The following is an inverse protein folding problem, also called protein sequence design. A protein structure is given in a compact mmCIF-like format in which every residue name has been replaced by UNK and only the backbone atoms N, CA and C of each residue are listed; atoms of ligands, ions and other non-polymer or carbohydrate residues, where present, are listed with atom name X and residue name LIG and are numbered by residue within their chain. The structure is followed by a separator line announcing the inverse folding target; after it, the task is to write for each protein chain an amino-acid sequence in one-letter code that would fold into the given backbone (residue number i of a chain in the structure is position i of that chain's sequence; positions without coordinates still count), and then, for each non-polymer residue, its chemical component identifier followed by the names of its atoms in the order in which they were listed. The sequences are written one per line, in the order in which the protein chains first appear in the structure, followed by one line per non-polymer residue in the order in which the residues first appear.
data_IF_827252577339
#
_entry.id   IF_827252577339
#
_cell.length_a   1.000
_cell.length_b   1.000
_cell.length_c   1.000
_cell.angle_alpha   90.00
_cell.angle_beta   90.00
_cell.angle_gamma   90.00
#
_symmetry.space_group_name_H-M   'P 1'
#
loop_
_entity.id
_entity.type
_entity.pdbx_description
1 polymer ?
2 non-polymer ?
3 water ?
#
# COMPACT_ATOMS: atom_id res chain seq x y z
N UNK A 1 4.33 -1.04 21.95
CA UNK A 1 3.28 -1.14 20.92
C UNK A 1 2.32 -2.25 21.32
N UNK A 2 1.04 -2.15 20.94
CA UNK A 2 0.04 -3.15 21.30
C UNK A 2 0.10 -4.50 20.61
N UNK A 3 -0.64 -5.46 21.17
CA UNK A 3 -0.70 -6.82 20.66
C UNK A 3 -1.37 -6.84 19.33
N UNK A 4 -2.55 -6.23 19.26
CA UNK A 4 -3.31 -6.15 18.03
C UNK A 4 -3.40 -4.72 17.50
N UNK A 5 -3.54 -4.62 16.18
CA UNK A 5 -3.65 -3.35 15.49
C UNK A 5 -4.46 -3.62 14.23
N UNK A 6 -5.54 -2.85 14.04
CA UNK A 6 -6.39 -2.96 12.85
C UNK A 6 -6.83 -1.52 12.52
N UNK A 7 -6.09 -0.91 11.61
CA UNK A 7 -6.36 0.45 11.24
C UNK A 7 -7.77 0.70 10.78
N UNK A 8 -8.43 -0.32 10.26
CA UNK A 8 -9.81 -0.14 9.81
C UNK A 8 -10.78 0.28 10.91
N UNK A 9 -10.53 -0.10 12.15
CA UNK A 9 -11.47 0.29 13.20
C UNK A 9 -11.16 1.63 13.84
N UNK A 10 -10.22 2.33 13.21
CA UNK A 10 -9.82 3.65 13.65
C UNK A 10 -10.33 4.66 12.60
N UNK A 11 -11.19 4.18 11.70
CA UNK A 11 -11.72 5.01 10.63
C UNK A 11 -10.62 5.57 9.74
N UNK A 12 -9.54 4.81 9.62
CA UNK A 12 -8.39 5.26 8.85
C UNK A 12 -8.11 4.54 7.55
N UNK A 13 -9.03 3.69 7.09
CA UNK A 13 -8.80 3.00 5.82
C UNK A 13 -10.09 2.88 5.04
N UNK A 14 -9.97 3.16 3.74
CA UNK A 14 -11.09 3.20 2.79
C UNK A 14 -11.38 1.89 2.06
N UNK A 15 -12.54 1.78 1.41
CA UNK A 15 -12.91 0.56 0.68
C UNK A 15 -11.86 -0.02 -0.23
N UNK A 16 -12.01 -1.31 -0.50
CA UNK A 16 -11.07 -2.03 -1.34
C UNK A 16 -11.24 -1.67 -2.83
N UNK A 17 -10.15 -1.24 -3.45
CA UNK A 17 -10.14 -0.88 -4.86
C UNK A 17 -9.67 -2.09 -5.64
N UNK A 18 -9.87 -2.06 -6.96
CA UNK A 18 -9.44 -3.13 -7.85
C UNK A 18 -8.51 -2.41 -8.79
N UNK A 19 -7.46 -3.05 -9.29
CA UNK A 19 -6.57 -2.32 -10.19
C UNK A 19 -6.72 -2.62 -11.68
N UNK A 20 -7.40 -3.72 -12.02
CA UNK A 20 -7.56 -4.08 -13.41
C UNK A 20 -6.22 -4.44 -14.05
N UNK A 21 -6.22 -4.70 -15.35
CA UNK A 21 -5.01 -5.08 -16.07
C UNK A 21 -3.76 -4.24 -15.79
N UNK A 22 -3.94 -3.01 -15.37
CA UNK A 22 -2.81 -2.14 -15.13
C UNK A 22 -1.88 -2.56 -14.00
N UNK A 23 -0.58 -2.45 -14.25
CA UNK A 23 0.41 -2.77 -13.24
C UNK A 23 0.55 -1.54 -12.36
N UNK A 24 -0.58 -1.10 -11.83
CA UNK A 24 -0.67 0.09 -10.99
C UNK A 24 -0.44 -0.14 -9.50
N UNK A 25 -0.29 -1.40 -9.10
CA UNK A 25 -0.09 -1.78 -7.71
C UNK A 25 0.65 -0.74 -6.85
N UNK A 26 1.82 -0.31 -7.31
CA UNK A 26 2.61 0.69 -6.60
C UNK A 26 1.79 1.92 -6.20
N UNK A 27 0.98 2.42 -7.13
CA UNK A 27 0.14 3.57 -6.87
C UNK A 27 -0.89 3.23 -5.77
N UNK A 28 -1.62 2.14 -5.98
CA UNK A 28 -2.60 1.67 -5.02
C UNK A 28 -1.97 1.50 -3.63
N UNK A 29 -0.72 1.05 -3.61
CA UNK A 29 0.03 0.85 -2.38
C UNK A 29 0.31 2.19 -1.70
N UNK A 30 0.97 3.09 -2.43
CA UNK A 30 1.32 4.42 -1.93
C UNK A 30 0.09 5.25 -1.48
N UNK A 31 -1.04 5.05 -2.15
CA UNK A 31 -2.23 5.80 -1.79
C UNK A 31 -2.85 5.40 -0.44
N UNK A 32 -2.87 4.10 -0.14
CA UNK A 32 -3.42 3.60 1.13
C UNK A 32 -2.68 4.21 2.31
N UNK A 33 -1.39 4.45 2.14
CA UNK A 33 -0.62 5.03 3.24
C UNK A 33 -0.95 6.50 3.39
N UNK A 34 -1.06 7.23 2.27
CA UNK A 34 -1.40 8.65 2.34
C UNK A 34 -2.77 8.84 2.98
N UNK A 35 -3.77 8.07 2.52
CA UNK A 35 -5.11 8.17 3.10
C UNK A 35 -5.03 7.95 4.61
N UNK A 36 -4.22 6.97 5.01
CA UNK A 36 -4.08 6.69 6.42
C UNK A 36 -3.36 7.74 7.23
N UNK A 37 -2.19 8.17 6.78
CA UNK A 37 -1.45 9.17 7.54
C UNK A 37 -2.27 10.44 7.82
N UNK A 38 -2.95 10.95 6.78
CA UNK A 38 -3.77 12.16 6.87
C UNK A 38 -4.95 12.05 7.86
N UNK A 39 -5.67 10.94 7.84
CA UNK A 39 -6.80 10.73 8.77
C UNK A 39 -6.24 10.71 10.19
N UNK A 40 -5.09 10.05 10.32
CA UNK A 40 -4.38 9.95 11.58
C UNK A 40 -4.02 11.35 12.11
N UNK A 41 -3.63 12.23 11.19
CA UNK A 41 -3.25 13.62 11.49
C UNK A 41 -4.44 14.60 11.63
N UNK A 42 -5.12 14.80 10.50
CA UNK A 42 -6.24 15.72 10.35
C UNK A 42 -7.55 15.37 11.05
N UNK A 43 -8.07 14.19 10.75
CA UNK A 43 -9.32 13.75 11.34
C UNK A 43 -10.32 13.36 10.27
N UNK A 44 -9.93 13.52 9.00
CA UNK A 44 -10.81 13.20 7.88
C UNK A 44 -10.21 12.19 6.94
N UNK A 45 -11.06 11.29 6.46
CA UNK A 45 -10.67 10.23 5.54
C UNK A 45 -11.20 10.47 4.11
N UNK A 46 -10.28 10.61 3.15
CA UNK A 46 -10.65 10.89 1.76
C UNK A 46 -9.87 10.03 0.78
N UNK A 47 -10.53 9.47 -0.23
CA UNK A 47 -9.84 8.64 -1.20
C UNK A 47 -8.96 9.53 -2.09
N UNK A 48 -7.73 9.10 -2.38
CA UNK A 48 -6.81 9.87 -3.22
C UNK A 48 -6.57 9.22 -4.56
N UNK A 49 -5.88 9.92 -5.44
CA UNK A 49 -5.71 9.44 -6.79
C UNK A 49 -4.55 8.54 -7.15
N UNK A 50 -4.88 7.30 -7.48
CA UNK A 50 -3.87 6.34 -7.92
C UNK A 50 -3.44 6.71 -9.34
N UNK A 51 -4.41 7.12 -10.14
CA UNK A 51 -4.18 7.52 -11.53
C UNK A 51 -3.16 8.68 -11.58
N UNK A 52 -3.18 9.52 -10.57
CA UNK A 52 -2.25 10.63 -10.54
C UNK A 52 -0.78 10.22 -10.45
N UNK A 53 -0.48 9.25 -9.59
CA UNK A 53 0.88 8.78 -9.46
C UNK A 53 1.21 8.09 -10.78
N UNK A 54 0.36 7.12 -11.11
CA UNK A 54 0.47 6.34 -12.32
C UNK A 54 0.84 7.16 -13.55
N UNK A 55 0.29 8.37 -13.66
CA UNK A 55 0.56 9.26 -14.80
C UNK A 55 1.74 10.23 -14.61
N UNK A 56 1.94 10.72 -13.38
CA UNK A 56 2.98 11.71 -13.08
C UNK A 56 4.34 11.28 -12.50
N UNK A 57 4.48 10.02 -12.09
CA UNK A 57 5.75 9.52 -11.55
C UNK A 57 6.66 9.27 -12.78
N UNK A 58 7.76 10.00 -12.84
CA UNK A 58 8.72 9.91 -13.94
C UNK A 58 9.69 8.74 -13.80
N UNK A 59 9.82 8.27 -12.56
CA UNK A 59 10.71 7.17 -12.19
C UNK A 59 10.06 5.77 -12.20
N UNK A 60 8.75 5.69 -12.37
CA UNK A 60 8.07 4.41 -12.40
C UNK A 60 7.85 4.00 -13.85
N UNK A 61 7.05 2.96 -14.11
CA UNK A 61 6.83 2.49 -15.47
C UNK A 61 5.37 2.30 -15.84
N UNK A 62 4.56 3.26 -15.40
CA UNK A 62 3.15 3.25 -15.70
C UNK A 62 2.52 1.93 -15.39
N UNK A 63 1.81 1.34 -16.35
CA UNK A 63 1.16 0.06 -16.10
C UNK A 63 2.16 -1.11 -16.11
N UNK A 64 3.45 -0.79 -16.09
CA UNK A 64 4.48 -1.82 -16.05
C UNK A 64 5.22 -1.69 -14.73
N UNK A 65 4.48 -1.78 -13.63
CA UNK A 65 5.09 -1.71 -12.31
C UNK A 65 5.82 -0.42 -12.02
N UNK A 66 6.09 -0.14 -10.76
CA UNK A 66 6.76 1.10 -10.42
C UNK A 66 7.26 1.05 -9.00
N UNK A 67 7.76 2.18 -8.50
CA UNK A 67 8.36 2.25 -7.17
C UNK A 67 7.56 3.07 -6.18
N UNK A 68 6.81 2.44 -5.27
CA UNK A 68 6.02 3.21 -4.30
C UNK A 68 6.78 4.27 -3.49
N UNK A 69 8.11 4.17 -3.42
CA UNK A 69 8.89 5.16 -2.67
C UNK A 69 9.10 6.41 -3.52
N UNK A 70 9.01 6.26 -4.84
CA UNK A 70 9.13 7.41 -5.74
C UNK A 70 7.77 8.11 -5.83
N UNK A 71 6.70 7.33 -6.03
CA UNK A 71 5.35 7.90 -6.06
C UNK A 71 5.12 8.61 -4.72
N UNK A 72 5.59 7.99 -3.63
CA UNK A 72 5.45 8.59 -2.30
C UNK A 72 6.33 9.83 -2.20
N UNK A 73 7.35 9.91 -3.05
CA UNK A 73 8.23 11.07 -3.06
C UNK A 73 7.45 12.15 -3.82
N UNK A 74 6.81 11.74 -4.91
CA UNK A 74 6.01 12.62 -5.75
C UNK A 74 5.04 13.41 -4.87
N UNK A 75 4.24 12.71 -4.09
CA UNK A 75 3.29 13.36 -3.19
C UNK A 75 3.96 14.16 -2.06
N UNK A 76 5.27 14.27 -2.12
CA UNK A 76 5.98 15.04 -1.11
C UNK A 76 6.41 16.37 -1.71
N UNK A 77 6.80 16.34 -2.99
CA UNK A 77 7.23 17.55 -3.69
C UNK A 77 5.93 18.34 -3.89
N UNK A 78 5.13 17.92 -4.86
CA UNK A 78 3.83 18.60 -5.13
C UNK A 78 2.73 18.25 -4.10
N UNK A 79 2.07 17.13 -4.34
CA UNK A 79 0.96 16.65 -3.49
C UNK A 79 0.11 15.63 -4.27
N UNK A 80 -1.09 15.38 -3.76
CA UNK A 80 -2.03 14.42 -4.39
C UNK A 80 -3.44 15.02 -4.46
N UNK A 81 -4.22 14.57 -5.44
CA UNK A 81 -5.60 15.03 -5.64
C UNK A 81 -6.58 13.99 -5.17
N UNK A 82 -7.77 14.45 -4.80
CA UNK A 82 -8.85 13.57 -4.37
C UNK A 82 -9.10 12.57 -5.49
N UNK A 83 -9.82 11.50 -5.17
CA UNK A 83 -10.10 10.48 -6.17
C UNK A 83 -11.13 10.92 -7.21
N UNK A 84 -12.20 11.58 -6.78
CA UNK A 84 -13.21 12.04 -7.74
C UNK A 84 -12.60 13.06 -8.69
N UNK A 85 -11.77 13.96 -8.14
CA UNK A 85 -11.07 14.98 -8.92
C UNK A 85 -10.24 14.38 -10.08
N UNK A 86 -9.47 13.35 -9.81
CA UNK A 86 -8.66 12.76 -10.85
C UNK A 86 -8.86 11.23 -10.83
N UNK A 87 -10.09 10.76 -11.14
CA UNK A 87 -10.50 9.35 -11.17
C UNK A 87 -9.55 8.38 -11.92
N UNK A 88 -9.69 7.09 -11.61
CA UNK A 88 -8.85 6.03 -12.16
C UNK A 88 -9.38 5.47 -13.48
N UNK A 89 -8.61 5.65 -14.55
CA UNK A 89 -8.95 5.18 -15.90
C UNK A 89 -8.32 3.82 -16.13
N UNK A 90 -7.19 3.59 -15.47
CA UNK A 90 -6.52 2.30 -15.59
C UNK A 90 -5.64 2.16 -16.81
N UNK A 91 -5.24 3.30 -17.36
CA UNK A 91 -4.38 3.35 -18.53
C UNK A 91 -3.55 4.57 -18.21
N UNK A 92 -2.32 4.65 -18.71
CA UNK A 92 -1.50 5.81 -18.41
C UNK A 92 -1.71 6.79 -19.59
N UNK A 93 -2.07 7.95 -19.12
CA UNK A 93 -2.51 9.16 -19.83
C UNK A 93 -1.73 10.26 -19.22
N UNK A 94 -1.47 11.24 -19.97
CA UNK A 94 -0.60 12.28 -19.52
C UNK A 94 -0.82 12.97 -18.16
N UNK A 95 0.23 13.58 -17.62
CA UNK A 95 0.16 14.20 -16.30
C UNK A 95 -0.77 15.39 -16.09
N UNK A 96 -2.06 15.10 -15.95
CA UNK A 96 -3.07 16.14 -15.74
C UNK A 96 -3.11 16.73 -14.32
N UNK A 97 -1.95 16.87 -13.70
CA UNK A 97 -1.92 17.40 -12.33
C UNK A 97 -2.46 18.83 -12.23
N UNK A 98 -1.60 19.80 -12.55
CA UNK A 98 -1.88 21.25 -12.51
C UNK A 98 -3.20 21.66 -13.15
N UNK A 99 -3.52 21.00 -14.25
CA UNK A 99 -4.74 21.19 -15.01
C UNK A 99 -6.00 20.86 -14.18
N UNK A 100 -5.79 20.45 -12.92
CA UNK A 100 -6.88 20.07 -12.03
C UNK A 100 -7.01 20.99 -10.84
N UNK A 101 -6.17 22.00 -10.77
CA UNK A 101 -6.30 22.91 -9.65
C UNK A 101 -5.32 22.65 -8.54
N UNK A 102 -5.62 23.12 -7.32
CA UNK A 102 -4.76 22.94 -6.15
C UNK A 102 -4.93 21.55 -5.51
N UNK A 103 -3.81 20.88 -5.29
CA UNK A 103 -3.78 19.55 -4.70
C UNK A 103 -4.59 19.44 -3.41
N UNK A 104 -5.14 18.25 -3.18
CA UNK A 104 -5.96 17.92 -2.01
C UNK A 104 -5.11 17.83 -0.74
N UNK A 105 -3.91 17.27 -0.87
CA UNK A 105 -3.00 17.17 0.27
C UNK A 105 -1.55 16.95 -0.18
N UNK A 106 -0.62 17.22 0.72
CA UNK A 106 0.81 17.03 0.43
C UNK A 106 1.45 16.53 1.72
N UNK A 107 2.46 15.67 1.61
CA UNK A 107 3.13 15.17 2.80
C UNK A 107 4.56 15.68 2.93
N UNK A 108 5.01 15.78 4.18
CA UNK A 108 6.34 16.25 4.54
C UNK A 108 7.50 15.33 4.12
N UNK A 109 7.27 14.02 4.03
CA UNK A 109 8.36 13.15 3.62
C UNK A 109 8.02 11.71 3.35
N UNK A 110 9.05 10.95 2.93
CA UNK A 110 8.94 9.54 2.61
C UNK A 110 9.96 8.89 3.55
N UNK A 111 9.84 7.58 3.79
CA UNK A 111 10.78 6.89 4.67
C UNK A 111 10.91 5.39 4.45
N UNK A 112 12.04 4.84 4.89
CA UNK A 112 12.29 3.41 4.76
C UNK A 112 12.42 2.73 6.11
N UNK A 113 11.74 1.60 6.22
CA UNK A 113 11.74 0.76 7.41
C UNK A 113 12.93 -0.17 7.23
N UNK A 114 13.72 -0.39 8.29
CA UNK A 114 14.88 -1.29 8.20
C UNK A 114 14.34 -2.62 7.68
N UNK A 115 14.87 -3.07 6.53
CA UNK A 115 14.47 -4.31 5.87
C UNK A 115 14.92 -5.60 6.51
N UNK A 116 14.23 -6.68 6.13
CA UNK A 116 14.52 -8.01 6.63
C UNK A 116 14.50 -8.00 8.15
N UNK A 117 13.52 -7.29 8.71
CA UNK A 117 13.39 -7.20 10.15
C UNK A 117 11.90 -7.06 10.53
N UNK A 118 11.27 -8.18 10.86
CA UNK A 118 9.87 -8.17 11.23
C UNK A 118 9.55 -7.28 12.43
N UNK A 119 10.57 -6.81 13.14
CA UNK A 119 10.30 -6.00 14.31
C UNK A 119 10.08 -4.55 13.98
N UNK A 120 10.91 -4.02 13.10
CA UNK A 120 10.80 -2.62 12.68
C UNK A 120 9.45 -2.48 12.00
N UNK A 121 9.15 -3.42 11.11
CA UNK A 121 7.90 -3.42 10.38
C UNK A 121 6.69 -3.40 11.31
N UNK A 122 6.85 -3.81 12.56
CA UNK A 122 5.71 -3.79 13.46
C UNK A 122 5.68 -2.46 14.18
N UNK A 123 6.85 -1.91 14.49
CA UNK A 123 6.87 -0.62 15.17
C UNK A 123 6.16 0.35 14.26
N UNK A 124 6.51 0.28 12.98
CA UNK A 124 5.95 1.22 12.02
C UNK A 124 4.44 1.06 11.85
N UNK A 125 3.99 -0.15 11.59
CA UNK A 125 2.56 -0.40 11.34
C UNK A 125 1.77 0.19 12.52
N UNK A 126 2.31 0.12 13.73
CA UNK A 126 1.62 0.64 14.91
C UNK A 126 1.51 2.16 14.98
N UNK A 127 1.90 2.84 13.91
CA UNK A 127 1.82 4.31 13.82
C UNK A 127 0.85 4.64 12.69
N UNK A 128 1.05 4.02 11.53
CA UNK A 128 0.19 4.24 10.36
C UNK A 128 0.40 3.11 9.36
N UNK A 129 -0.51 2.95 8.37
CA UNK A 129 -0.33 1.88 7.38
C UNK A 129 0.98 2.10 6.65
N UNK A 130 1.53 1.05 6.01
CA UNK A 130 2.85 1.16 5.35
C UNK A 130 2.87 0.41 4.04
N UNK A 131 3.72 0.87 3.13
CA UNK A 131 3.85 0.25 1.83
C UNK A 131 4.76 -0.97 2.01
N UNK A 132 4.32 -2.10 1.47
CA UNK A 132 5.03 -3.35 1.58
C UNK A 132 4.95 -4.16 0.27
N UNK A 133 5.97 -4.98 -0.02
CA UNK A 133 5.96 -5.82 -1.23
C UNK A 133 5.97 -7.32 -0.89
N UNK A 134 5.55 -8.14 -1.85
CA UNK A 134 5.49 -9.59 -1.69
C UNK A 134 5.51 -10.28 -3.05
N UNK A 135 5.27 -11.59 -3.06
CA UNK A 135 5.25 -12.38 -4.28
C UNK A 135 3.85 -12.96 -4.49
N UNK A 136 3.27 -12.68 -5.66
CA UNK A 136 1.93 -13.17 -5.97
C UNK A 136 1.91 -13.94 -7.26
N UNK A 137 3.08 -14.03 -7.89
CA UNK A 137 3.23 -14.74 -9.15
C UNK A 137 2.69 -16.16 -9.02
N UNK A 138 2.59 -16.66 -7.79
CA UNK A 138 2.12 -18.02 -7.58
C UNK A 138 0.63 -18.31 -7.49
N UNK A 139 0.26 -19.55 -7.82
CA UNK A 139 -1.12 -20.03 -7.81
C UNK A 139 -1.77 -19.95 -6.43
N UNK A 140 -0.97 -20.22 -5.39
CA UNK A 140 -1.46 -20.21 -4.02
C UNK A 140 -1.98 -18.82 -3.61
N UNK A 141 -1.18 -17.78 -3.87
CA UNK A 141 -1.57 -16.40 -3.55
C UNK A 141 -2.80 -15.98 -4.38
N UNK A 142 -2.73 -16.25 -5.67
CA UNK A 142 -3.79 -15.96 -6.60
C UNK A 142 -5.08 -16.62 -6.17
N UNK A 143 -4.97 -17.86 -5.69
CA UNK A 143 -6.13 -18.64 -5.28
C UNK A 143 -6.49 -18.54 -3.81
N UNK A 144 -5.73 -17.74 -3.06
CA UNK A 144 -5.99 -17.56 -1.63
C UNK A 144 -7.47 -17.26 -1.45
N UNK A 145 -8.02 -17.41 -0.25
CA UNK A 145 -9.46 -17.16 -0.11
C UNK A 145 -9.93 -17.12 1.35
N UNK A 146 -9.02 -16.79 2.26
CA UNK A 146 -9.38 -16.75 3.67
C UNK A 146 -8.46 -17.55 4.58
N UNK A 147 -8.39 -17.15 5.84
CA UNK A 147 -7.54 -17.85 6.79
C UNK A 147 -6.17 -17.22 6.75
N UNK A 148 -5.26 -17.73 7.58
CA UNK A 148 -3.90 -17.22 7.64
C UNK A 148 -3.05 -17.84 6.54
N UNK A 149 -2.55 -17.01 5.65
CA UNK A 149 -1.75 -17.48 4.54
C UNK A 149 -0.32 -17.80 5.00
N UNK A 150 0.19 -18.96 4.60
CA UNK A 150 1.55 -19.34 4.96
C UNK A 150 2.35 -19.62 3.69
N UNK A 151 1.67 -19.99 2.62
CA UNK A 151 2.39 -20.25 1.39
C UNK A 151 1.78 -21.42 0.69
N UNK A 152 2.54 -22.11 -0.17
CA UNK A 152 3.93 -21.83 -0.51
C UNK A 152 4.11 -20.64 -1.44
N UNK A 153 5.26 -19.98 -1.34
CA UNK A 153 5.57 -18.85 -2.18
C UNK A 153 7.05 -18.54 -2.00
N UNK A 154 7.67 -18.04 -3.05
CA UNK A 154 9.08 -17.71 -2.96
C UNK A 154 9.22 -16.38 -2.25
N UNK A 155 10.29 -15.68 -2.61
CA UNK A 155 10.65 -14.38 -2.05
C UNK A 155 11.00 -13.46 -3.21
N UNK A 156 10.49 -13.80 -4.39
CA UNK A 156 10.73 -13.02 -5.58
C UNK A 156 9.56 -12.05 -5.59
N UNK A 157 9.75 -10.96 -4.86
CA UNK A 157 8.77 -9.90 -4.72
C UNK A 157 8.53 -9.12 -6.02
N UNK A 158 7.24 -8.92 -6.32
CA UNK A 158 6.79 -8.23 -7.50
C UNK A 158 5.69 -7.21 -7.17
N UNK A 159 4.53 -7.75 -6.80
CA UNK A 159 3.33 -7.02 -6.42
C UNK A 159 3.59 -6.12 -5.22
N UNK A 160 2.91 -4.98 -5.16
CA UNK A 160 3.04 -4.05 -4.04
C UNK A 160 1.66 -3.95 -3.42
N UNK A 161 1.60 -3.83 -2.10
CA UNK A 161 0.35 -3.78 -1.33
C UNK A 161 0.57 -3.01 0.00
N UNK A 162 -0.45 -2.89 0.84
CA UNK A 162 -0.30 -2.12 2.09
C UNK A 162 -0.57 -2.94 3.35
N UNK A 163 0.14 -2.61 4.43
CA UNK A 163 -0.06 -3.30 5.70
C UNK A 163 -0.82 -2.35 6.61
N UNK A 164 -2.04 -2.73 6.94
CA UNK A 164 -2.91 -1.92 7.77
C UNK A 164 -3.14 -2.50 9.16
N UNK A 165 -2.32 -3.47 9.56
CA UNK A 165 -2.49 -4.06 10.87
C UNK A 165 -1.75 -5.38 11.07
N UNK A 166 -1.85 -5.90 12.29
CA UNK A 166 -1.21 -7.14 12.66
C UNK A 166 -1.84 -7.69 13.92
N UNK A 167 -1.45 -8.93 14.21
CA UNK A 167 -1.89 -9.62 15.41
C UNK A 167 -0.80 -10.62 15.76
N UNK A 168 -1.01 -11.44 16.80
CA UNK A 168 -0.08 -12.46 17.28
C UNK A 168 0.63 -13.24 16.16
N UNK A 169 -0.12 -13.85 15.24
CA UNK A 169 0.56 -14.58 14.17
C UNK A 169 0.22 -14.20 12.72
N UNK A 170 -0.06 -12.92 12.48
CA UNK A 170 -0.39 -12.48 11.12
C UNK A 170 -0.18 -10.98 10.97
N UNK A 171 -0.01 -10.55 9.73
CA UNK A 171 0.12 -9.13 9.38
C UNK A 171 -1.02 -8.90 8.39
N UNK A 172 -1.94 -8.01 8.78
CA UNK A 172 -3.13 -7.65 7.99
C UNK A 172 -2.72 -6.82 6.80
N UNK A 173 -3.05 -7.32 5.61
CA UNK A 173 -2.70 -6.67 4.35
C UNK A 173 -3.93 -6.32 3.51
N UNK A 174 -3.94 -5.09 2.99
CA UNK A 174 -4.99 -4.58 2.10
C UNK A 174 -4.43 -4.70 0.68
N UNK A 175 -5.05 -5.54 -0.14
CA UNK A 175 -4.63 -5.77 -1.53
C UNK A 175 -5.69 -5.18 -2.45
N UNK A 176 -5.29 -4.86 -3.68
CA UNK A 176 -6.16 -4.27 -4.68
C UNK A 176 -6.64 -5.20 -5.80
N UNK A 177 -7.30 -6.29 -5.43
CA UNK A 177 -7.79 -7.26 -6.40
C UNK A 177 -9.27 -7.43 -6.24
N UNK A 178 -9.90 -6.39 -5.69
CA UNK A 178 -11.33 -6.40 -5.47
C UNK A 178 -11.69 -6.93 -4.11
N UNK A 179 -12.98 -7.08 -3.86
CA UNK A 179 -13.46 -7.58 -2.60
C UNK A 179 -13.86 -9.08 -2.71
N UNK A 180 -13.70 -9.63 -3.92
CA UNK A 180 -14.05 -11.02 -4.15
C UNK A 180 -12.80 -11.88 -4.18
N UNK A 181 -11.84 -11.51 -3.36
CA UNK A 181 -10.58 -12.22 -3.27
C UNK A 181 -10.17 -12.11 -1.84
N UNK A 182 -9.71 -13.22 -1.26
CA UNK A 182 -9.28 -13.24 0.12
C UNK A 182 -10.40 -12.86 1.04
N UNK A 183 -10.05 -12.29 2.18
CA UNK A 183 -11.03 -11.88 3.16
C UNK A 183 -11.56 -10.49 2.81
N UNK A 184 -12.50 -10.48 1.86
CA UNK A 184 -13.13 -9.29 1.33
C UNK A 184 -12.08 -8.35 0.80
N UNK A 185 -11.11 -8.93 0.11
CA UNK A 185 -10.02 -8.16 -0.45
C UNK A 185 -8.79 -8.06 0.42
N UNK A 186 -8.89 -8.57 1.64
CA UNK A 186 -7.77 -8.56 2.57
C UNK A 186 -7.10 -9.94 2.69
N UNK A 187 -5.85 -9.91 3.16
CA UNK A 187 -5.11 -11.15 3.37
C UNK A 187 -4.30 -11.07 4.65
N UNK A 188 -4.38 -12.13 5.44
CA UNK A 188 -3.62 -12.21 6.68
C UNK A 188 -2.43 -13.15 6.48
N UNK A 189 -1.26 -12.57 6.21
CA UNK A 189 -0.04 -13.33 6.01
C UNK A 189 0.57 -13.56 7.38
N UNK A 190 0.98 -14.80 7.62
CA UNK A 190 1.59 -15.19 8.89
C UNK A 190 2.97 -14.59 9.12
N UNK A 191 3.25 -14.26 10.38
CA UNK A 191 4.52 -13.69 10.79
C UNK A 191 5.08 -14.57 11.93
N UNK A 192 6.29 -14.26 12.40
CA UNK A 192 6.88 -15.02 13.51
C UNK A 192 7.40 -16.42 13.24
N UNK A 193 7.86 -16.64 12.02
CA UNK A 193 8.40 -17.92 11.55
C UNK A 193 9.93 -17.86 11.53
N UNK A 194 10.48 -16.80 12.09
CA UNK A 194 11.93 -16.64 12.11
C UNK A 194 12.55 -16.23 10.79
N UNK A 195 11.91 -16.57 9.67
CA UNK A 195 12.41 -16.23 8.34
C UNK A 195 12.73 -14.75 8.26
N UNK A 196 13.99 -14.40 8.09
CA UNK A 196 14.36 -12.99 8.01
C UNK A 196 13.75 -12.26 6.80
N UNK A 197 13.35 -13.02 5.79
CA UNK A 197 12.76 -12.47 4.57
C UNK A 197 11.28 -12.19 4.68
N UNK A 198 10.62 -12.84 5.64
CA UNK A 198 9.19 -12.69 5.80
C UNK A 198 8.53 -13.61 4.79
N UNK A 199 7.35 -14.14 5.14
CA UNK A 199 6.61 -15.04 4.25
C UNK A 199 6.37 -14.33 2.91
N UNK A 200 6.54 -15.06 1.81
CA UNK A 200 6.34 -14.50 0.48
C UNK A 200 7.23 -13.29 0.13
N UNK A 201 8.09 -12.86 1.06
CA UNK A 201 8.99 -11.75 0.78
C UNK A 201 8.63 -10.46 1.48
N UNK A 202 7.57 -10.57 2.27
CA UNK A 202 6.99 -9.47 3.00
C UNK A 202 7.92 -8.46 3.67
N UNK A 203 9.22 -8.72 3.75
CA UNK A 203 10.11 -7.76 4.44
C UNK A 203 11.22 -7.21 3.57
N UNK A 204 11.12 -7.41 2.27
CA UNK A 204 12.14 -6.92 1.35
C UNK A 204 12.25 -5.37 1.11
N UNK A 205 11.15 -4.62 1.23
CA UNK A 205 11.15 -3.15 1.01
C UNK A 205 9.90 -2.50 1.60
N UNK A 206 10.08 -1.61 2.58
CA UNK A 206 8.94 -1.00 3.24
C UNK A 206 9.14 0.48 3.47
N UNK A 207 8.16 1.28 3.02
CA UNK A 207 8.21 2.74 3.10
C UNK A 207 6.92 3.38 3.60
N UNK A 208 7.02 4.57 4.15
CA UNK A 208 5.83 5.26 4.62
C UNK A 208 5.96 6.80 4.56
N UNK A 209 4.83 7.52 4.40
CA UNK A 209 4.85 8.98 4.33
C UNK A 209 4.89 9.65 5.70
N UNK A 210 5.71 10.69 5.82
CA UNK A 210 5.87 11.48 7.04
C UNK A 210 4.88 12.66 6.97
N UNK A 211 4.23 13.00 8.08
CA UNK A 211 3.27 14.10 8.08
C UNK A 211 3.17 14.78 9.45
N UNK A 212 3.91 15.87 9.63
CA UNK A 212 3.96 16.62 10.89
C UNK A 212 2.64 17.21 11.38
X LIG B 1 -11.54 -14.12 -7.36
X LIG B 1 -10.47 -13.23 -7.44
X LIG B 1 -9.34 -13.52 -8.20
X LIG B 1 -9.28 -14.74 -8.87
X LIG B 1 -10.34 -15.65 -8.79
X LIG B 1 -11.47 -15.34 -8.03
X LIG B 1 -8.20 -12.54 -8.29
X LIG B 1 -6.89 -13.05 -8.47
X LIG B 1 -6.43 -13.21 -9.78
X LIG B 1 -6.82 -14.08 -10.56
X LIG B 1 -5.52 -12.28 -10.10
X LIG B 1 -4.89 -12.23 -11.41
X LIG B 1 -3.37 -12.08 -11.28
X LIG B 1 -2.68 -11.79 -12.38
X LIG B 1 -1.22 -11.63 -12.41
X LIG B 1 -0.49 -12.96 -12.69
X LIG B 1 -0.69 -10.99 -11.12
X LIG B 1 0.15 -9.71 -11.18
X LIG B 1 1.49 -9.94 -10.46
X LIG B 1 -0.61 -8.55 -10.57
X LIG B 1 -5.48 -11.10 -12.26
X LIG B 1 -5.77 -9.69 -11.71
X LIG B 1 -4.52 -8.92 -11.27
X LIG B 1 -6.89 -9.64 -10.67
X LIG B 1 -2.85 -12.23 -10.18
X LIG B 1 0.74 -13.03 -12.57
X LIG B 1 -1.20 -13.95 -13.60
X LIG B 1 -2.59 -14.23 -13.38
X LIG B 1 -3.44 -14.58 -14.51
#
# INVERSE_FOLDING_TARGET
IPEYVDWRQKGAVTPVKNQGSCGSCWAFSAVVTIEGIIKIRTGNLNQYSEQELLDCDRRSYGCNGGYPWSALQLVAQYGIHYRNTYPYEGVQRYCRSREKGPYAAKTDGVRQVQPYNQGALLYSIANQPVSVVLQAAGKDFQLYRGGIFVGPCGNKVDHAVAAVGYGPNYILIKNSWGTGWGENGYIRIKRGTGNSYGVCGLYTSSFYPVKN
SBA C5 C6 C1 C2 C3 C4 C7 O8 C9 O27 N10 C11 C12 N13 C14 C15 C23 C24 C25 C26 C19 C20 C21 C22 O28 O29 C16 O17 C18
#
